data_IF_604633548162
#
_entry.id   IF_604633548162
#
_cell.length_a   1.000
_cell.length_b   1.000
_cell.length_c   1.000
_cell.angle_alpha   90.00
_cell.angle_beta   90.00
_cell.angle_gamma   90.00
#
_symmetry.space_group_name_H-M   'P 1'
#
loop_
_entity.id
_entity.type
_entity.pdbx_description
1 polymer ?
#
# COMPACT_ATOMS: atom_id res chain seq x y z
N UNK A 1 -15.00 -6.87 -3.44
CA UNK A 1 -14.07 -6.06 -4.35
C UNK A 1 -13.06 -7.13 -5.42
N UNK A 2 -12.69 -6.13 -5.94
CA UNK A 2 -11.52 -6.53 -7.13
C UNK A 2 -10.16 -6.70 -6.60
N UNK A 3 -9.41 -7.85 -6.74
CA UNK A 3 -8.40 -8.01 -6.18
C UNK A 3 -7.38 -6.99 -6.55
N UNK A 4 -7.51 -6.37 -7.95
CA UNK A 4 -6.76 -5.39 -8.01
C UNK A 4 -6.99 -3.92 -6.81
N UNK A 5 -8.17 -4.02 -6.14
CA UNK A 5 -8.51 -3.14 -5.05
C UNK A 5 -7.72 -3.33 -3.67
N UNK A 6 -7.62 -4.82 -3.49
CA UNK A 6 -7.19 -5.08 -2.25
C UNK A 6 -5.40 -4.96 -2.54
N UNK A 7 -4.79 -5.48 -3.60
CA UNK A 7 -3.13 -5.53 -4.03
C UNK A 7 -2.75 -3.96 -3.58
N UNK A 8 -3.71 -2.80 -4.60
CA UNK A 8 -3.82 -1.74 -4.33
C UNK A 8 -4.22 -0.85 -3.12
N UNK A 9 -4.76 -1.68 -1.90
CA UNK A 9 -4.34 -1.47 -0.67
C UNK A 9 -3.71 -1.42 0.25
N UNK A 10 -2.71 -3.00 0.20
CA UNK A 10 -1.65 -3.31 0.55
C UNK A 10 -0.69 -2.48 0.33
N UNK A 11 -0.25 -1.95 -1.15
CA UNK A 11 0.97 -1.52 -1.35
C UNK A 11 0.39 -0.27 -1.10
N UNK A 12 -0.59 0.43 -1.12
CA UNK A 12 -0.93 1.55 -0.22
C UNK A 12 -0.42 1.53 1.47
N UNK A 13 -1.02 0.94 1.89
CA UNK A 13 -0.57 0.95 3.50
C UNK A 13 0.63 0.81 3.59
N UNK A 14 1.54 -0.33 2.80
CA UNK A 14 3.24 -0.17 3.03
C UNK A 14 4.04 1.08 2.68
N UNK A 15 3.53 1.59 1.97
CA UNK A 15 4.05 3.08 1.61
C UNK A 15 3.76 4.18 2.62
N UNK A 16 2.48 4.33 2.97
CA UNK A 16 2.11 5.00 4.48
C UNK A 16 3.09 4.24 5.70
N UNK A 17 3.08 2.94 5.94
CA UNK A 17 4.73 2.62 6.77
C UNK A 17 5.56 3.05 6.72
N UNK A 18 5.96 2.68 5.27
CA UNK A 18 7.55 3.62 4.85
C UNK A 18 7.59 5.09 5.44
N UNK A 19 6.20 5.88 4.92
CA UNK A 19 6.41 7.36 5.00
C UNK A 19 6.77 7.10 5.87
N UNK A 20 5.85 7.07 7.17
CA UNK A 20 5.80 6.86 8.75
C UNK A 20 7.60 6.95 9.24
N UNK A 21 7.77 5.41 8.94
CA UNK A 21 9.45 5.66 9.76
C UNK A 21 10.57 5.92 8.67
N UNK A 22 10.53 5.73 7.72
CA UNK A 22 11.72 6.09 6.98
C UNK A 22 11.70 7.46 6.44
N UNK A 23 10.85 8.04 6.24
CA UNK A 23 10.71 9.76 5.58
C UNK A 23 10.17 10.77 6.45
N UNK A 24 9.02 10.76 7.50
CA UNK A 24 8.27 11.51 7.86
C UNK A 24 9.75 12.26 9.74
N UNK A 25 10.91 11.19 9.76
CA UNK A 25 11.66 11.61 11.13
C UNK A 25 12.93 11.90 10.16
N UNK A 26 13.12 11.89 8.91
CA UNK A 26 14.65 12.03 8.22
C UNK A 26 13.96 13.82 7.75
N UNK A 27 12.88 13.88 7.55
CA UNK A 27 12.07 15.38 6.81
C UNK A 27 11.57 16.31 8.17
N UNK A 28 12.55 17.37 8.42
CA UNK A 28 12.10 18.21 9.72
C UNK A 28 11.00 19.53 8.95
N UNK A 29 11.01 19.52 7.80
CA UNK A 29 10.34 20.64 6.93
C UNK A 29 9.11 20.12 6.78
N UNK A 30 7.92 21.04 7.04
CA UNK A 30 6.46 20.76 6.90
C UNK A 30 5.75 20.28 5.66
N UNK A 31 6.59 21.26 4.97
CA UNK A 31 6.58 21.54 2.90
C UNK A 31 7.27 20.29 2.43
N UNK A 32 8.29 20.10 2.80
CA UNK A 32 8.79 19.12 2.37
C UNK A 32 8.21 17.40 2.75
N UNK A 33 7.65 17.25 3.90
CA UNK A 33 6.64 16.08 4.18
C UNK A 33 5.58 16.04 3.43
N UNK A 34 4.75 17.08 2.92
CA UNK A 34 3.23 16.76 2.19
C UNK A 34 4.00 17.14 0.86
N UNK A 35 4.94 17.31 0.29
CA UNK A 35 5.56 17.18 -0.80
C UNK A 35 6.22 15.49 -1.11
N UNK A 36 6.48 14.84 -0.29
CA UNK A 36 7.03 13.57 -0.12
C UNK A 36 5.74 12.60 -0.85
N UNK A 37 4.66 13.04 0.51
CA UNK A 37 3.39 12.34 0.67
C UNK A 37 3.11 12.44 -0.56
N UNK A 38 2.57 14.08 -1.29
CA UNK A 38 2.47 13.44 -2.47
C UNK A 38 3.25 13.21 -3.77
N UNK A 39 4.27 12.88 -3.57
CA UNK A 39 5.11 11.91 -4.90
C UNK A 39 4.73 10.48 -4.24
N UNK A 40 5.08 10.21 -3.49
CA UNK A 40 4.44 8.85 -3.05
C UNK A 40 2.74 8.29 -3.79
N UNK A 41 1.85 8.87 -2.95
CA UNK A 41 0.65 8.60 -3.80
C UNK A 41 1.02 8.42 -5.03
N UNK A 42 1.67 9.72 -5.87
CA UNK A 42 1.66 9.54 -7.30
C UNK A 42 2.67 8.29 -7.82
N UNK A 43 3.32 8.44 -7.37
CA UNK A 43 3.76 6.54 -7.64
C UNK A 43 2.93 5.43 -7.57
N UNK A 44 2.18 5.63 -6.01
CA UNK A 44 1.52 4.59 -5.94
C UNK A 44 0.19 4.68 -7.06
N UNK A 45 -0.42 5.80 -7.80
CA UNK A 45 -1.24 5.89 -9.27
C UNK A 45 -0.87 5.21 -10.29
N UNK A 46 0.78 5.57 -10.38
CA UNK A 46 1.30 5.05 -11.36
C UNK A 46 1.48 3.29 -11.21
N UNK A 47 1.50 2.75 -10.54
CA UNK A 47 1.93 1.38 -10.00
C UNK A 47 0.45 0.82 -9.89
N UNK A 48 -0.53 1.13 -9.61
CA UNK A 48 -1.59 1.09 -9.76
C UNK A 48 -2.10 0.51 -11.32
N UNK A 49 -2.23 1.69 -11.91
CA UNK A 49 -2.76 1.49 -13.32
C UNK A 49 -1.46 0.70 -13.72
N UNK A 50 -0.41 0.65 -13.83
CA UNK A 50 0.83 -1.00 -14.07
C UNK A 50 0.25 -2.32 -13.81
N UNK A 51 -0.04 -2.45 -12.76
CA UNK A 51 -0.72 -3.25 -11.88
C UNK A 51 -1.91 -4.19 -12.62
N UNK A 52 -2.90 -2.88 -12.64
CA UNK A 52 -4.35 -3.21 -13.21
C UNK A 52 -4.26 -3.74 -14.46
N UNK A 53 -3.31 -3.30 -15.24
CA UNK A 53 -3.11 -3.69 -16.92
C UNK A 53 -2.89 -5.42 -16.40
N UNK A 54 -1.75 -5.79 -15.75
CA UNK A 54 -1.69 -6.87 -15.63
C UNK A 54 -1.90 -7.87 -15.19
N UNK A 55 -2.82 -7.73 -14.08
CA UNK A 55 -3.55 -8.23 -13.24
C UNK A 55 -5.10 -8.67 -13.57
N UNK A 56 -6.02 -8.19 -14.59
CA UNK A 56 -6.73 -8.33 -15.09
C UNK A 56 -6.55 -9.99 -16.04
N UNK A 57 -5.16 -10.49 -15.93
CA UNK A 57 -5.11 -12.21 -16.11
C UNK A 57 -4.97 -12.42 -15.14
N UNK A 58 -4.60 -12.42 -13.99
CA UNK A 58 -4.49 -12.66 -12.53
C UNK A 58 -5.69 -12.86 -11.51
N UNK A 59 -6.73 -11.86 -12.38
CA UNK A 59 -8.00 -12.02 -11.40
C UNK A 59 -9.33 -13.11 -11.92
N UNK A 60 -8.79 -13.55 -12.87
CA UNK A 60 -9.63 -15.00 -13.37
C UNK A 60 -9.25 -16.31 -12.73
N UNK A 61 -7.93 -16.29 -11.65
CA UNK A 61 -7.43 -17.31 -11.04
C UNK A 61 -7.74 -17.36 -9.86
N UNK A 62 -7.47 -15.86 -8.74
CA UNK A 62 -7.54 -16.21 -7.63
C UNK A 62 -8.87 -16.17 -6.92
N UNK A 63 -8.95 -17.34 -6.35
CA UNK A 63 -10.08 -17.28 -4.87
C UNK A 63 -10.12 -15.94 -4.14
N UNK A 64 -11.54 -15.57 -4.61
CA UNK A 64 -12.04 -14.53 -3.79
C UNK A 64 -12.19 -14.53 -2.42
N UNK A 65 -12.32 -15.56 -1.37
CA UNK A 65 -11.81 -15.99 0.03
C UNK A 65 -10.46 -15.84 0.17
N UNK A 66 -9.40 -15.98 -1.02
CA UNK A 66 -8.09 -15.72 -0.44
C UNK A 66 -7.45 -14.97 -0.21
N UNK A 67 -8.20 -13.74 -1.22
CA UNK A 67 -7.79 -12.35 -1.32
C UNK A 67 -8.07 -11.22 -0.17
N UNK A 68 -9.09 -11.81 0.65
CA UNK A 68 -9.50 -11.59 1.88
C UNK A 68 -8.54 -11.84 3.19
N UNK A 69 -8.45 -12.97 3.05
CA UNK A 69 -7.19 -13.71 3.75
C UNK A 69 -5.68 -12.96 3.37
N UNK A 70 -5.76 -12.57 2.86
CA UNK A 70 -4.26 -11.81 2.53
C UNK A 70 -4.21 -10.39 3.02
N UNK A 71 -5.22 -9.57 2.62
CA UNK A 71 -5.60 -8.02 3.55
C UNK A 71 -5.69 -8.55 4.75
N UNK A 72 -6.84 -9.18 5.30
CA UNK A 72 -6.61 -9.26 6.85
C UNK A 72 -5.12 -9.75 7.54
N UNK A 73 -4.15 -10.54 7.18
CA UNK A 73 -3.06 -10.90 7.25
C UNK A 73 -1.84 -9.42 7.27
N UNK A 74 -2.33 -9.08 6.31
CA UNK A 74 -1.56 -7.18 6.24
C UNK A 74 -1.66 -6.76 6.98
N UNK A 75 -3.23 -6.28 7.47
CA UNK A 75 -3.66 -5.67 8.23
C UNK A 75 -2.96 -5.23 10.24
N UNK A 76 -3.97 -7.18 9.90
CA UNK A 76 -2.55 -7.01 11.07
C UNK A 76 -1.36 -7.65 11.36
N UNK A 77 -0.25 -7.85 10.84
CA UNK A 77 0.94 -7.34 10.51
C UNK A 77 1.34 -6.17 10.92
N UNK A 78 0.63 -5.31 10.10
CA UNK A 78 0.42 -3.73 10.31
C UNK A 78 0.45 -2.97 11.71
N UNK A 79 -0.40 -3.50 12.16
CA UNK A 79 -1.10 -3.33 14.08
C UNK A 79 -0.09 -3.70 14.61
N UNK A 80 0.32 -5.30 14.47
CA UNK A 80 1.45 -5.80 15.36
C UNK A 80 2.81 -4.90 15.64
N UNK A 81 3.12 -5.03 14.30
CA UNK A 81 4.69 -3.76 14.04
C UNK A 81 4.06 -2.44 14.76
N UNK A 82 3.39 -1.61 14.65
CA UNK A 82 2.40 -0.27 15.39
C UNK A 82 2.49 -0.80 16.89
N UNK A 83 2.08 -1.53 17.28
CA UNK A 83 2.01 -1.84 18.55
C UNK A 83 3.27 -1.85 19.14
N UNK A 84 4.50 -2.97 18.80
CA UNK A 84 5.77 -3.23 19.48
C UNK A 84 6.62 -1.75 19.16
N UNK A 85 6.32 -0.95 18.52
CA UNK A 85 7.62 0.08 18.47
C UNK A 85 6.91 1.25 19.01
#
# INVERSE_FOLDING_TARGET
MKISTLLYLIIFLLSIGFYNQALEPVIGDRSLKIFSFIVILYILDFVKKKLEIRFEFLTKRLDKQLSVWIVIGVIFTFIIIYMFQ
#
